data_IF_938042298815
#
_entry.id   IF_938042298815
#
_cell.length_a   1.000
_cell.length_b   1.000
_cell.length_c   1.000
_cell.angle_alpha   90.00
_cell.angle_beta   90.00
_cell.angle_gamma   90.00
#
_symmetry.space_group_name_H-M   'P 1'
#
loop_
_entity.id
_entity.type
_entity.pdbx_description
1 polymer ?
#
# COMPACT_ATOMS: atom_id res chain seq x y z
N UNK A 1 64.81 32.33 -10.83
CA UNK A 1 64.31 31.72 -9.44
C UNK A 1 63.01 32.24 -9.10
N UNK A 2 62.75 33.42 -9.81
CA UNK A 2 60.69 33.54 -9.31
C UNK A 2 59.48 33.01 -10.38
N UNK A 3 60.58 33.03 -11.38
CA UNK A 3 59.55 32.45 -12.81
C UNK A 3 58.97 31.21 -12.51
N UNK A 4 59.79 30.05 -12.28
CA UNK A 4 60.46 28.89 -12.08
C UNK A 4 59.01 28.26 -11.12
N UNK A 5 58.81 29.15 -9.58
CA UNK A 5 58.13 29.03 -8.73
C UNK A 5 56.11 29.55 -9.22
N UNK A 6 56.44 30.28 -9.99
CA UNK A 6 55.26 30.74 -10.72
C UNK A 6 54.37 29.69 -11.19
N UNK A 7 55.81 29.08 -12.44
CA UNK A 7 54.70 27.93 -13.65
C UNK A 7 54.40 27.02 -12.40
N UNK A 8 54.90 26.25 -11.12
CA UNK A 8 54.64 24.76 -10.56
C UNK A 8 53.18 25.73 -9.60
N UNK A 9 53.44 26.91 -9.38
CA UNK A 9 52.11 26.95 -8.21
C UNK A 9 50.89 27.53 -9.72
N UNK A 10 51.37 27.28 -10.64
CA UNK A 10 49.64 27.23 -11.56
C UNK A 10 49.33 25.52 -12.06
N UNK A 11 50.89 24.62 -11.84
CA UNK A 11 50.33 23.29 -11.88
C UNK A 11 49.22 23.11 -11.22
N UNK A 12 49.83 22.87 -9.76
CA UNK A 12 48.97 22.89 -8.50
C UNK A 12 47.75 23.08 -8.94
N UNK A 13 47.22 24.35 -9.04
CA UNK A 13 45.60 24.45 -9.18
C UNK A 13 44.67 24.06 -10.05
N UNK A 14 45.24 23.51 -11.17
CA UNK A 14 44.63 22.56 -12.07
C UNK A 14 44.78 21.25 -11.89
N UNK A 15 45.00 20.60 -11.22
CA UNK A 15 44.87 19.34 -10.65
C UNK A 15 43.84 18.99 -9.13
N UNK A 16 43.47 20.45 -8.81
CA UNK A 16 42.33 20.47 -7.66
C UNK A 16 40.88 20.38 -8.69
N UNK A 17 40.97 20.27 -10.07
CA UNK A 17 39.23 20.20 -10.71
C UNK A 17 39.32 18.26 -10.67
N UNK A 18 39.13 17.57 -9.89
CA UNK A 18 38.87 15.66 -10.40
C UNK A 18 37.38 16.50 -10.19
N UNK A 19 36.46 16.40 -11.07
CA UNK A 19 35.33 16.43 -11.07
C UNK A 19 35.10 14.81 -9.91
N UNK A 20 33.84 15.56 -9.38
CA UNK A 20 33.64 14.12 -8.31
C UNK A 20 32.50 13.14 -8.69
N UNK A 21 32.25 13.21 -10.13
CA UNK A 21 31.82 12.40 -10.87
C UNK A 21 31.46 11.16 -11.54
N UNK A 22 33.08 10.28 -11.29
CA UNK A 22 33.61 9.15 -11.15
C UNK A 22 33.34 7.89 -10.16
N UNK A 23 32.41 8.34 -9.34
CA UNK A 23 32.12 7.03 -8.29
C UNK A 23 31.28 6.48 -9.08
N UNK A 24 31.27 5.31 -8.95
CA UNK A 24 30.14 4.79 -9.97
C UNK A 24 29.12 4.96 -8.96
N UNK A 25 27.68 5.16 -9.51
CA UNK A 25 26.59 5.12 -8.84
C UNK A 25 25.87 4.00 -8.36
N UNK A 26 25.91 3.63 -6.94
CA UNK A 26 25.10 2.05 -6.75
C UNK A 26 23.82 2.62 -7.32
N UNK A 27 23.34 1.38 -7.44
CA UNK A 27 21.77 1.14 -8.96
C UNK A 27 20.99 1.39 -7.60
N UNK A 28 19.65 2.56 -8.31
CA UNK A 28 18.94 2.54 -7.61
C UNK A 28 18.05 1.50 -6.74
N UNK A 29 17.69 1.13 -5.54
CA UNK A 29 16.94 0.47 -5.06
C UNK A 29 16.18 1.14 -4.06
N UNK A 30 14.33 0.34 -4.03
CA UNK A 30 13.66 0.06 -3.03
C UNK A 30 13.68 -0.46 -1.93
N UNK A 31 13.87 0.07 -0.94
CA UNK A 31 13.84 -1.13 0.66
C UNK A 31 15.28 -2.01 0.07
N UNK A 32 15.84 -2.74 1.25
CA UNK A 32 16.60 -3.72 1.20
C UNK A 32 16.21 -4.85 0.01
N UNK A 33 15.02 -5.29 -0.41
CA UNK A 33 14.44 -6.73 -1.30
C UNK A 33 14.68 -5.85 -2.90
N UNK A 34 14.90 -4.99 -2.80
CA UNK A 34 14.46 -4.57 -4.51
C UNK A 34 13.21 -4.39 -4.57
N UNK A 35 11.68 -4.29 -4.12
CA UNK A 35 10.43 -4.81 -4.55
C UNK A 35 10.39 -4.31 -5.69
N UNK A 36 9.47 -5.63 -6.51
CA UNK A 36 8.74 -4.85 -7.87
C UNK A 36 7.99 -4.44 -7.41
N UNK A 37 6.95 -5.04 -6.61
CA UNK A 37 5.48 -4.77 -6.61
C UNK A 37 5.60 -3.96 -5.31
N UNK A 38 4.46 -2.84 -5.07
CA UNK A 38 3.86 -2.66 -3.33
C UNK A 38 2.49 -3.16 -3.50
N UNK A 39 2.45 -3.51 -2.59
CA UNK A 39 0.80 -4.16 -1.54
C UNK A 39 0.30 -3.15 -0.70
N UNK A 40 -0.55 -2.56 -0.83
CA UNK A 40 -0.79 -2.09 0.43
C UNK A 40 -2.34 -2.25 0.34
N UNK A 41 -3.34 -2.01 1.69
CA UNK A 41 -4.17 -1.79 1.77
C UNK A 41 -4.75 -0.68 2.25
N UNK A 42 -5.85 -0.26 1.59
CA UNK A 42 -6.67 1.08 1.79
C UNK A 42 -6.27 1.75 3.12
N UNK A 43 -6.23 3.14 2.59
CA UNK A 43 -5.50 3.67 4.15
C UNK A 43 -4.59 3.61 4.56
N UNK A 44 -3.83 2.34 4.07
CA UNK A 44 -2.69 2.10 4.49
C UNK A 44 -1.24 3.20 4.19
N UNK A 45 0.00 3.59 5.05
CA UNK A 45 1.29 4.43 4.88
C UNK A 45 2.11 3.41 4.98
N UNK A 46 2.93 3.09 3.85
CA UNK A 46 4.10 2.27 4.17
C UNK A 46 5.37 3.49 3.74
N UNK A 47 6.80 3.63 4.77
CA UNK A 47 7.85 4.40 4.54
C UNK A 47 8.54 3.46 4.00
N UNK A 48 9.66 3.32 3.09
CA UNK A 48 10.34 2.51 2.58
C UNK A 48 12.05 3.54 2.14
N UNK A 49 12.66 3.43 2.38
CA UNK A 49 14.27 4.05 2.45
C UNK A 49 14.60 3.89 0.76
N UNK A 50 14.42 4.19 0.20
CA UNK A 50 16.12 4.56 -0.86
C UNK A 50 17.28 4.39 -0.76
N UNK A 51 17.63 3.61 -1.63
CA UNK A 51 19.43 3.13 -1.29
C UNK A 51 19.97 3.34 -3.24
N UNK A 52 21.40 3.93 -3.20
CA UNK A 52 21.69 3.96 -4.60
C UNK A 52 21.23 5.37 -5.11
N UNK A 53 21.43 5.54 -6.51
CA UNK A 53 21.51 6.98 -7.11
C UNK A 53 22.35 7.86 -6.96
N UNK A 54 22.09 8.80 -7.22
CA UNK A 54 22.69 10.06 -6.68
C UNK A 54 22.48 10.79 -5.42
N UNK A 55 21.32 10.29 -4.91
CA UNK A 55 20.88 10.61 -3.35
C UNK A 55 19.62 11.59 -4.08
N UNK A 56 19.67 12.37 -4.89
CA UNK A 56 18.47 12.57 -4.93
C UNK A 56 17.06 12.04 -6.20
N UNK A 57 16.06 12.09 -5.03
CA UNK A 57 14.92 11.15 -5.46
C UNK A 57 13.70 11.73 -6.22
N UNK A 58 12.83 11.48 -7.01
CA UNK A 58 11.62 12.07 -7.38
C UNK A 58 10.90 10.67 -7.28
N UNK A 59 9.21 10.71 -6.83
CA UNK A 59 8.30 9.85 -7.43
C UNK A 59 7.46 10.48 -7.53
N UNK A 60 6.74 9.78 -8.69
CA UNK A 60 5.43 9.93 -9.68
C UNK A 60 4.23 8.68 -9.20
N UNK A 61 3.25 8.89 -9.03
CA UNK A 61 2.20 8.04 -9.22
C UNK A 61 1.79 8.42 -10.16
N UNK A 62 0.97 6.68 -11.35
CA UNK A 62 0.65 7.21 -12.58
C UNK A 62 -0.82 7.82 -12.04
N UNK A 63 -1.95 6.93 -11.20
CA UNK A 63 -3.28 7.39 -11.08
C UNK A 63 -2.91 7.86 -9.62
N UNK A 64 -3.31 8.64 -9.32
CA UNK A 64 -2.90 9.62 -8.23
C UNK A 64 -4.50 9.40 -7.12
N UNK A 65 -5.63 8.84 -7.62
CA UNK A 65 -7.00 8.19 -7.45
C UNK A 65 -6.60 6.97 -6.30
N UNK A 66 -5.77 6.25 -6.63
CA UNK A 66 -5.41 4.66 -5.90
C UNK A 66 -4.48 5.33 -5.11
N UNK A 67 -3.38 5.92 -5.61
CA UNK A 67 -2.49 6.02 -4.25
C UNK A 67 -1.71 7.25 -4.47
N UNK A 68 -0.88 7.66 -3.29
CA UNK A 68 -0.20 9.46 -3.66
C UNK A 68 1.04 8.82 -3.09
N UNK A 69 2.15 9.14 -3.71
CA UNK A 69 3.85 9.43 -3.00
C UNK A 69 4.31 10.71 -2.98
N UNK A 70 5.25 10.63 -1.80
CA UNK A 70 6.05 11.48 -1.34
C UNK A 70 7.66 10.73 -1.03
N UNK A 71 8.55 11.84 -1.48
CA UNK A 71 9.70 11.56 -0.83
C UNK A 71 10.21 12.65 0.22
N UNK A 72 10.64 12.37 1.14
CA UNK A 72 11.47 13.24 1.90
C UNK A 72 12.92 12.64 2.58
N UNK A 73 14.32 13.09 1.89
CA UNK A 73 15.57 12.82 1.91
C UNK A 73 15.47 11.35 0.92
N UNK A 74 15.74 10.12 1.72
CA UNK A 74 15.76 9.36 1.08
C UNK A 74 14.53 8.19 1.95
N UNK A 75 14.10 8.64 2.60
CA UNK A 75 12.57 7.71 2.84
C UNK A 75 11.45 8.41 1.50
N UNK A 76 10.97 7.23 0.67
CA UNK A 76 9.79 7.36 0.28
C UNK A 76 8.62 6.92 1.24
N UNK A 77 7.15 7.89 0.79
CA UNK A 77 6.46 7.40 1.56
C UNK A 77 5.24 6.78 0.58
N UNK A 78 4.19 6.09 0.62
CA UNK A 78 3.46 5.43 -0.34
C UNK A 78 2.16 5.57 0.43
N UNK A 79 0.77 5.71 -0.42
CA UNK A 79 -0.65 6.12 0.69
C UNK A 79 -1.47 5.34 -0.08
N UNK A 80 -2.22 4.23 0.10
CA UNK A 80 -2.80 3.64 -0.79
C UNK A 80 -4.18 4.31 -0.35
N UNK A 81 -4.83 4.88 -1.33
CA UNK A 81 -6.17 5.77 -1.32
C UNK A 81 -7.73 4.88 -1.76
N UNK A 82 -7.66 4.39 -2.58
CA UNK A 82 -8.67 3.77 -3.25
C UNK A 82 -8.08 2.02 -4.01
N UNK A 83 -8.78 1.10 -3.72
CA UNK A 83 -8.48 0.16 -4.24
C UNK A 83 -8.35 -0.13 -5.63
N UNK A 84 -7.26 -0.95 -6.06
CA UNK A 84 -7.11 -1.11 -7.86
C UNK A 84 -5.81 -1.04 -8.34
N UNK A 85 -5.15 -0.92 -9.17
CA UNK A 85 -3.22 -0.72 -9.42
C UNK A 85 -3.09 0.41 -10.10
N UNK A 86 -1.66 0.35 -9.61
CA UNK A 86 -1.37 1.43 -10.55
C UNK A 86 0.17 1.19 -10.45
N UNK A 87 0.91 2.20 -11.15
CA UNK A 87 2.29 2.29 -11.37
C UNK A 87 3.17 3.46 -10.57
N UNK A 88 4.30 3.26 -9.37
CA UNK A 88 5.47 3.88 -9.17
C UNK A 88 6.46 4.51 -9.81
N UNK A 89 6.91 5.46 -10.37
CA UNK A 89 8.00 5.63 -11.40
C UNK A 89 8.62 6.24 -9.88
N UNK A 90 9.93 5.87 -10.19
CA UNK A 90 11.16 6.53 -9.09
C UNK A 90 12.00 6.74 -9.97
N UNK A 91 12.86 8.09 -9.91
CA UNK A 91 13.90 8.84 -10.60
C UNK A 91 14.75 8.77 -9.60
N UNK A 92 16.38 8.65 -9.96
CA UNK A 92 17.28 9.46 -9.63
C UNK A 92 18.50 9.53 -10.33
N UNK A 93 18.89 10.78 -10.95
CA UNK A 93 19.41 11.38 -12.21
C UNK A 93 19.16 10.32 -13.25
N UNK A 94 19.83 9.53 -13.75
CA UNK A 94 19.94 9.10 -15.14
C UNK A 94 18.72 7.65 -15.11
N UNK A 95 18.91 6.58 -13.77
CA UNK A 95 17.89 5.84 -13.18
C UNK A 95 16.44 5.70 -13.15
N UNK A 96 15.76 5.60 -14.21
CA UNK A 96 14.40 4.93 -13.91
C UNK A 96 13.83 3.61 -13.45
N UNK A 97 13.09 3.57 -12.34
CA UNK A 97 12.69 2.91 -11.89
C UNK A 97 11.40 2.72 -12.03
N UNK A 98 10.13 1.67 -12.37
CA UNK A 98 8.99 0.97 -12.23
C UNK A 98 8.88 0.32 -11.31
N UNK A 99 7.67 0.75 -10.63
CA UNK A 99 7.51 -0.55 -9.54
C UNK A 99 5.37 -0.49 -9.40
N UNK A 100 5.58 -1.68 -9.44
CA UNK A 100 3.41 -2.30 -9.84
C UNK A 100 3.00 -1.63 -7.70
N UNK A 101 1.73 -0.84 -7.82
CA UNK A 101 1.49 -0.90 -6.71
C UNK A 101 0.13 -0.97 -6.66
N UNK A 102 -0.22 -1.56 -6.08
CA UNK A 102 -1.38 -2.70 -5.96
C UNK A 102 -2.69 -2.29 -4.44
N UNK A 103 -3.13 -1.52 -4.37
CA UNK A 103 -3.97 -1.30 -3.10
C UNK A 103 -5.23 -2.28 -3.10
N UNK A 104 -5.48 -3.00 -2.30
CA UNK A 104 -6.51 -4.03 -1.83
C UNK A 104 -7.46 -3.28 -0.68
N UNK A 105 -8.73 -3.62 -0.64
CA UNK A 105 -9.49 -3.72 0.59
C UNK A 105 -9.00 -3.80 1.93
N UNK A 106 -9.22 -3.55 2.79
CA UNK A 106 -9.18 -3.66 3.95
C UNK A 106 -9.90 -5.33 4.16
N UNK A 107 -9.25 -6.23 5.09
CA UNK A 107 -9.82 -7.27 5.31
C UNK A 107 -11.52 -7.35 6.09
N UNK A 108 -12.10 -8.36 5.38
CA UNK A 108 -13.28 -8.13 6.85
C UNK A 108 -13.18 -8.26 8.43
N UNK A 109 -13.57 -7.41 9.26
CA UNK A 109 -13.79 -7.84 10.02
C UNK A 109 -15.44 -7.83 11.12
N UNK A 110 -15.55 -8.79 12.01
CA UNK A 110 -16.70 -8.66 12.47
C UNK A 110 -16.82 -8.64 13.78
N UNK A 111 -17.80 -7.69 14.41
CA UNK A 111 -17.79 -7.36 16.43
C UNK A 111 -17.78 -9.01 16.43
N UNK A 112 -18.94 -10.03 16.22
CA UNK A 112 -18.47 -11.24 16.82
C UNK A 112 -18.44 -12.14 15.55
N UNK A 113 -17.41 -13.16 16.11
CA UNK A 113 -17.12 -14.35 15.19
C UNK A 113 -18.09 -15.74 15.14
N UNK A 114 -18.74 -15.57 16.10
CA UNK A 114 -20.26 -16.74 16.81
C UNK A 114 -21.34 -15.76 17.01
N UNK A 115 -22.12 -16.13 17.12
CA UNK A 115 -23.85 -15.74 17.49
C UNK A 115 -24.68 -17.01 17.42
N UNK A 116 -25.26 -16.90 19.15
CA UNK A 116 -26.55 -18.06 19.36
C UNK A 116 -27.62 -17.38 19.51
N UNK A 117 -28.25 -17.86 18.26
CA UNK A 117 -30.18 -17.39 18.70
C UNK A 117 -30.67 -18.50 19.20
N UNK A 118 -32.10 -18.18 19.32
CA UNK A 118 -33.38 -18.90 19.72
C UNK A 118 -34.37 -18.45 19.17
N UNK A 119 -35.04 -19.43 18.95
CA UNK A 119 -36.13 -18.94 18.02
C UNK A 119 -37.34 -18.06 19.24
N UNK A 120 -37.38 -17.17 18.67
CA UNK A 120 -38.15 -15.97 19.60
C UNK A 120 -37.44 -14.90 20.10
N UNK A 121 -36.13 -14.70 19.93
CA UNK A 121 -35.04 -13.50 20.39
C UNK A 121 -35.42 -12.57 19.43
N UNK A 122 -34.94 -11.64 20.16
CA UNK A 122 -34.95 -9.95 19.39
C UNK A 122 -34.21 -10.50 18.04
N UNK A 123 -34.29 -9.41 17.11
CA UNK A 123 -33.76 -9.45 15.76
C UNK A 123 -31.97 -8.97 16.56
N UNK A 124 -31.18 -9.65 16.08
CA UNK A 124 -29.46 -9.76 16.48
C UNK A 124 -29.04 -8.85 14.96
N UNK A 125 -28.21 -8.06 15.73
CA UNK A 125 -27.38 -7.31 14.44
C UNK A 125 -25.70 -7.59 14.45
N UNK A 126 -24.84 -8.04 13.65
CA UNK A 126 -23.98 -7.91 13.41
C UNK A 126 -23.24 -6.98 12.63
N UNK A 127 -21.83 -6.31 13.35
CA UNK A 127 -21.48 -5.15 11.89
C UNK A 127 -20.37 -6.10 11.30
N UNK A 128 -20.14 -5.82 10.45
CA UNK A 128 -18.87 -6.12 9.40
C UNK A 128 -18.60 -5.37 8.71
N UNK A 129 -17.12 -5.04 8.75
CA UNK A 129 -16.74 -3.85 8.41
C UNK A 129 -15.43 -4.44 7.27
N UNK A 130 -14.39 -3.64 6.39
CA UNK A 130 -13.72 -4.02 5.31
C UNK A 130 -14.38 -4.91 4.19
N UNK A 131 -13.59 -5.16 3.52
CA UNK A 131 -14.26 -6.00 2.23
C UNK A 131 -14.08 -4.51 0.92
N UNK A 132 -14.15 -3.75 1.05
CA UNK A 132 -14.33 -2.32 0.28
C UNK A 132 -16.11 -2.39 -0.25
N UNK A 133 -16.42 -1.82 -1.51
CA UNK A 133 -16.85 -1.21 -2.40
C UNK A 133 -17.97 -2.55 -2.81
N UNK A 134 -17.14 -3.70 -3.28
CA UNK A 134 -17.44 -5.02 -3.64
C UNK A 134 -17.85 -6.50 -2.39
N UNK A 135 -17.89 -5.65 -1.34
CA UNK A 135 -18.11 -6.84 -0.35
C UNK A 135 -19.61 -7.67 -1.07
N UNK A 136 -19.60 -8.95 -1.15
CA UNK A 136 -20.43 -9.68 -1.30
C UNK A 136 -20.74 -10.57 0.43
N UNK A 137 -22.31 -10.52 0.63
CA UNK A 137 -22.07 -11.90 1.56
C UNK A 137 -23.33 -12.87 1.54
N UNK A 138 -22.37 -14.18 1.27
CA UNK A 138 -22.87 -15.72 1.31
C UNK A 138 -23.90 -15.85 2.43
N UNK A 139 -24.72 -16.49 2.32
CA UNK A 139 -25.46 -17.07 3.30
C UNK A 139 -25.64 -18.84 3.20
N UNK A 140 -25.31 -19.51 4.05
CA UNK A 140 -25.24 -21.12 3.70
C UNK A 140 -26.09 -21.12 5.23
N UNK A 141 -27.43 -21.41 5.10
CA UNK A 141 -28.72 -21.53 5.98
C UNK A 141 -29.78 -22.93 5.03
N UNK A 142 -28.89 -24.14 5.22
CA UNK A 142 -29.89 -24.91 4.42
C UNK A 142 -30.98 -25.51 5.09
N UNK A 143 -31.14 -25.62 6.18
CA UNK A 143 -32.64 -25.35 7.18
C UNK A 143 -33.41 -24.64 7.11
N UNK A 144 -32.98 -23.30 6.48
CA UNK A 144 -33.50 -22.20 6.62
C UNK A 144 -34.06 -21.22 8.09
N UNK A 145 -32.94 -21.78 8.74
CA UNK A 145 -33.52 -21.69 10.20
C UNK A 145 -33.39 -20.47 10.72
N UNK A 146 -33.26 -19.03 9.95
CA UNK A 146 -33.64 -17.95 10.00
C UNK A 146 -33.84 -16.84 9.08
N UNK A 147 -34.29 -15.60 9.29
CA UNK A 147 -34.19 -14.59 7.99
C UNK A 147 -32.99 -13.52 7.69
N UNK A 148 -32.15 -14.00 7.17
CA UNK A 148 -31.27 -12.86 7.08
C UNK A 148 -31.10 -11.64 6.30
N UNK A 149 -30.89 -10.30 6.55
CA UNK A 149 -31.02 -9.29 5.63
C UNK A 149 -29.74 -8.14 6.17
N UNK A 150 -29.38 -8.41 4.66
CA UNK A 150 -27.40 -7.85 4.89
C UNK A 150 -27.77 -6.29 4.09
N UNK A 151 -27.56 -4.98 4.41
CA UNK A 151 -27.19 -4.21 4.39
C UNK A 151 -26.12 -3.64 3.98
N UNK A 152 -25.76 -3.75 2.65
CA UNK A 152 -24.18 -4.00 2.28
C UNK A 152 -23.54 -2.41 2.41
N UNK A 153 -24.37 -1.31 2.35
CA UNK A 153 -23.90 0.15 2.02
C UNK A 153 -23.78 0.36 3.85
N UNK A 154 -24.00 -0.10 4.50
CA UNK A 154 -23.62 -0.14 6.44
C UNK A 154 -22.79 -1.42 7.26
N UNK A 155 -22.91 -2.02 6.32
CA UNK A 155 -22.47 -3.26 6.60
C UNK A 155 -22.75 -3.91 7.85
N UNK A 156 -24.31 -3.95 8.23
CA UNK A 156 -25.05 -4.63 8.86
C UNK A 156 -26.22 -5.44 8.26
N UNK A 157 -25.52 -6.64 9.07
CA UNK A 157 -26.57 -8.33 8.70
C UNK A 157 -27.33 -8.22 10.10
N UNK A 158 -28.68 -8.28 9.30
CA UNK A 158 -29.99 -8.77 10.81
C UNK A 158 -29.95 -9.75 10.35
N UNK A 159 -30.08 -10.34 11.83
CA UNK A 159 -30.07 -12.35 11.77
C UNK A 159 -31.35 -12.24 12.71
N UNK A 160 -32.51 -12.89 12.44
CA UNK A 160 -33.77 -13.36 13.15
C UNK A 160 -33.90 -14.99 13.01
N UNK A 161 -33.64 -15.43 14.69
CA UNK A 161 -33.63 -17.08 14.31
C UNK A 161 -35.63 -17.64 14.08
N UNK A 162 -35.43 -18.46 13.28
CA UNK A 162 -37.31 -18.91 13.23
C UNK A 162 -36.56 -20.30 13.67
N UNK A 163 -35.87 -20.87 13.88
CA UNK A 163 -35.89 -23.10 14.12
C UNK A 163 -34.78 -22.77 14.80
N UNK A 164 -34.22 -24.06 15.17
CA UNK A 164 -32.98 -24.69 15.26
C UNK A 164 -32.28 -25.20 13.87
N UNK A 165 -31.37 -24.90 14.48
CA UNK A 165 -29.94 -25.39 13.23
C UNK A 165 -28.52 -24.12 12.80
N UNK A 166 -27.97 -24.78 12.22
CA UNK A 166 -26.70 -24.12 12.04
C UNK A 166 -26.73 -22.99 10.45
N UNK A 167 -26.35 -21.95 11.03
CA UNK A 167 -25.96 -20.89 9.52
C UNK A 167 -24.58 -20.34 9.50
N UNK A 168 -23.72 -20.15 8.31
CA UNK A 168 -22.84 -19.98 8.29
C UNK A 168 -22.90 -18.89 6.90
N UNK A 169 -22.43 -17.47 7.39
CA UNK A 169 -22.24 -16.33 7.18
C UNK A 169 -20.65 -16.25 6.23
N UNK A 170 -20.26 -16.20 4.90
CA UNK A 170 -19.44 -15.63 4.22
C UNK A 170 -19.14 -14.26 3.68
N UNK A 171 -18.37 -13.54 4.12
CA UNK A 171 -17.68 -12.38 3.89
C UNK A 171 -16.68 -12.68 2.83
N UNK A 172 -17.29 -12.14 1.36
CA UNK A 172 -15.97 -11.74 0.58
C UNK A 172 -15.82 -10.46 -0.17
N UNK A 173 -14.71 -10.30 -0.63
CA UNK A 173 -14.67 -9.15 -1.20
C UNK A 173 -13.86 -9.40 -2.90
N UNK A 174 -14.28 -9.10 -3.74
CA UNK A 174 -13.64 -9.26 -5.23
C UNK A 174 -13.02 -8.36 -5.73
#
# INVERSE_FOLDING_TARGET
MKKILFLLSLVLLVASCRKESDRPMLPLRLGEEDAKELQLTQSETRMILLKGGDGKYSATIEDARIASSSISRDTLRVSGLLYGETSLTLRSHDEVRRVRVKVVPPPFASNEDVVTLRPGDDVQTLSLSGGGARASLKVEDPEKAADIVWQAETGLVKIKAKYEGDIKLIATSE
#
